data_IF_381474685719
#
_entry.id   IF_381474685719
#
_cell.length_a   1.000
_cell.length_b   1.000
_cell.length_c   1.000
_cell.angle_alpha   90.00
_cell.angle_beta   90.00
_cell.angle_gamma   90.00
#
_symmetry.space_group_name_H-M   'P 1'
#
loop_
_entity.id
_entity.type
_entity.pdbx_description
1 polymer ?
#
# COMPACT_ATOMS: atom_id res chain seq x y z
N UNK A 1 -18.33 -0.84 -3.11
CA UNK A 1 -17.23 -0.79 -2.52
C UNK A 1 -16.61 0.76 -2.35
N UNK A 2 -16.48 1.11 -1.01
CA UNK A 2 -15.66 2.58 -1.16
C UNK A 2 -14.51 2.26 -1.16
N UNK A 3 -13.80 2.59 -2.33
CA UNK A 3 -12.44 2.24 -2.31
C UNK A 3 -11.37 3.32 -1.84
N UNK A 4 -10.70 2.63 -0.88
CA UNK A 4 -9.78 3.58 0.37
C UNK A 4 -9.14 4.46 -0.95
N UNK A 5 -8.70 6.00 -0.67
CA UNK A 5 -8.18 6.53 -1.42
C UNK A 5 -6.43 6.48 -1.37
N UNK A 6 -6.30 5.69 -0.80
CA UNK A 6 -4.56 5.45 -0.72
C UNK A 6 -4.49 4.04 -1.70
N UNK A 7 -5.59 3.75 -2.18
CA UNK A 7 -5.61 2.45 -3.30
C UNK A 7 -5.15 3.39 -4.19
N UNK A 8 -5.53 4.39 -4.49
CA UNK A 8 -4.89 4.89 -5.86
C UNK A 8 -3.41 5.43 -6.08
N UNK A 9 -2.47 5.06 -5.02
CA UNK A 9 -1.49 4.89 -5.53
C UNK A 9 -0.57 4.08 -6.36
N UNK A 10 -1.44 2.63 -6.08
CA UNK A 10 -1.05 1.58 -7.13
C UNK A 10 -2.14 1.42 -8.06
N UNK A 11 -2.64 2.32 -8.50
CA UNK A 11 -4.08 1.97 -9.43
C UNK A 11 -3.39 1.53 -10.93
N UNK A 12 -2.75 1.72 -11.14
CA UNK A 12 -1.88 1.37 -12.47
C UNK A 12 -1.25 -0.18 -12.18
N UNK A 13 -0.48 -0.32 -11.41
CA UNK A 13 -0.17 -1.74 -11.04
C UNK A 13 -1.26 -2.90 -10.40
N UNK A 14 -2.91 -2.83 -10.95
CA UNK A 14 -3.56 -3.54 -9.97
C UNK A 14 -3.71 -5.11 -10.90
N UNK A 15 -3.36 -5.47 -12.19
CA UNK A 15 -2.87 -6.85 -12.44
C UNK A 15 -1.91 -7.21 -12.27
N UNK A 16 -0.49 -6.57 -11.95
CA UNK A 16 0.51 -6.98 -11.24
C UNK A 16 0.54 -7.12 -9.82
N UNK A 17 -0.34 -6.62 -8.89
CA UNK A 17 -0.59 -6.89 -7.52
C UNK A 17 -1.45 -8.03 -7.77
N UNK A 18 -2.15 -8.20 -8.59
CA UNK A 18 -2.95 -9.60 -8.21
C UNK A 18 -2.12 -10.66 -9.22
N UNK A 19 -1.10 -10.63 -9.96
CA UNK A 19 -0.25 -11.89 -9.74
C UNK A 19 0.56 -11.99 -8.96
N UNK A 20 1.24 -11.08 -8.69
CA UNK A 20 2.42 -11.54 -7.20
C UNK A 20 1.38 -11.55 -5.76
N UNK A 21 0.21 -11.59 -5.87
CA UNK A 21 -0.78 -11.77 -5.05
C UNK A 21 -1.03 -13.48 -4.60
N UNK A 22 -1.21 -13.97 -5.99
CA UNK A 22 -0.70 -15.44 -6.40
C UNK A 22 -0.13 -16.01 -6.66
N UNK A 23 1.24 -15.68 -6.49
CA UNK A 23 2.77 -15.99 -6.89
C UNK A 23 3.44 -15.99 -5.05
N UNK A 24 3.02 -15.09 -4.55
CA UNK A 24 3.55 -14.62 -3.42
C UNK A 24 2.82 -14.68 -2.06
N UNK A 25 2.17 -15.67 -1.26
CA UNK A 25 2.23 -15.57 -0.09
C UNK A 25 2.73 -14.02 0.67
N UNK A 26 3.87 -14.04 0.91
CA UNK A 26 5.01 -12.59 1.73
C UNK A 26 4.42 -11.58 0.81
N UNK A 27 4.29 -11.16 -0.62
CA UNK A 27 3.68 -10.14 -0.96
C UNK A 27 1.95 -9.76 -1.25
N UNK A 28 1.35 -10.78 -0.86
CA UNK A 28 -0.06 -10.90 -0.40
C UNK A 28 0.02 -10.47 0.94
N UNK A 29 0.29 -10.78 2.24
CA UNK A 29 0.82 -10.07 3.33
C UNK A 29 1.16 -8.59 3.58
N UNK A 30 2.05 -8.34 2.76
CA UNK A 30 2.19 -6.77 2.70
C UNK A 30 1.92 -5.81 2.31
N UNK A 31 0.64 -6.58 1.11
CA UNK A 31 -0.24 -5.43 0.22
C UNK A 31 -1.48 -5.40 1.08
N UNK A 32 -1.62 -6.63 1.88
CA UNK A 32 -3.34 -6.58 2.63
C UNK A 32 -2.83 -5.70 3.95
N UNK A 33 -1.59 -5.37 4.33
CA UNK A 33 -1.11 -4.89 5.51
C UNK A 33 -1.00 -3.11 4.91
N UNK A 34 -0.92 -3.03 4.20
CA UNK A 34 -0.61 -1.71 3.52
C UNK A 34 -1.76 -1.24 3.22
N UNK A 35 -2.92 -1.97 2.61
CA UNK A 35 -4.28 -1.44 2.57
C UNK A 35 -5.13 -1.57 4.05
N UNK A 36 -4.64 -2.03 5.05
CA UNK A 36 -5.54 -1.69 6.31
C UNK A 36 -4.79 -1.00 6.97
N UNK A 37 -3.58 -0.08 7.12
CA UNK A 37 -3.25 1.06 7.41
C UNK A 37 -3.49 1.86 7.08
N UNK A 38 -3.65 1.75 5.61
CA UNK A 38 -4.06 3.34 4.30
C UNK A 38 -5.59 3.63 4.75
N UNK A 39 -6.41 2.25 5.54
CA UNK A 39 -7.78 2.69 5.28
C UNK A 39 -8.35 3.44 7.04
N UNK A 40 -7.12 2.58 7.71
CA UNK A 40 -6.84 3.62 9.40
C UNK A 40 -6.49 4.61 9.20
N UNK A 41 -5.37 5.36 8.82
CA UNK A 41 -4.76 6.31 8.38
C UNK A 41 -5.86 7.39 7.73
N UNK A 42 -6.55 7.01 6.96
CA UNK A 42 -7.95 7.64 6.00
C UNK A 42 -8.83 8.54 7.03
N UNK A 43 -9.41 6.99 7.60
CA UNK A 43 -10.23 7.49 8.79
C UNK A 43 -9.67 8.29 9.95
N UNK A 44 -8.47 8.00 10.80
CA UNK A 44 -7.91 8.89 11.97
C UNK A 44 -7.59 10.26 10.83
N UNK A 45 -7.77 10.54 9.91
CA UNK A 45 -7.73 11.90 9.42
C UNK A 45 -8.80 12.04 8.80
N UNK A 46 -9.86 11.77 8.29
CA UNK A 46 -11.60 12.29 8.21
C UNK A 46 -12.49 12.20 8.99
N UNK A 47 -12.03 11.46 10.14
CA UNK A 47 -13.31 11.17 11.07
C UNK A 47 -13.76 11.99 12.16
N UNK A 48 -14.72 13.06 11.79
CA UNK A 48 -15.08 13.91 12.82
C UNK A 48 -15.35 13.67 14.53
N UNK A 49 -15.52 12.20 14.38
CA UNK A 49 -16.29 12.12 15.78
C UNK A 49 -15.31 11.15 17.01
N UNK A 50 -14.05 11.23 16.12
CA UNK A 50 -12.89 10.72 16.79
C UNK A 50 -11.84 10.67 17.97
N UNK A 51 -11.36 9.77 18.95
CA UNK A 51 -10.72 10.38 20.24
C UNK A 51 -9.95 10.82 19.11
N UNK A 52 -9.04 12.18 20.15
CA UNK A 52 -7.78 12.99 19.24
C UNK A 52 -6.87 11.45 19.84
N UNK A 53 -5.88 11.76 18.30
CA UNK A 53 -4.89 10.72 18.34
C UNK A 53 -3.84 11.44 18.37
N UNK A 54 -2.33 10.99 19.48
CA UNK A 54 -1.80 11.71 19.50
C UNK A 54 -0.92 11.87 18.39
N UNK A 55 -0.32 13.41 17.73
CA UNK A 55 0.73 13.35 16.53
C UNK A 55 1.86 12.30 16.09
N UNK A 56 2.64 12.24 17.27
CA UNK A 56 3.74 10.87 17.19
C UNK A 56 3.29 9.85 17.07
N UNK A 57 1.92 9.73 17.51
CA UNK A 57 1.62 8.12 16.95
C UNK A 57 1.09 8.18 15.03
N UNK A 58 0.22 9.01 14.53
CA UNK A 58 0.40 9.26 13.18
C UNK A 58 1.43 9.66 12.37
N UNK A 59 2.39 10.04 13.05
CA UNK A 59 3.77 10.29 12.31
C UNK A 59 4.44 8.62 12.27
N UNK A 60 4.46 7.93 13.18
CA UNK A 60 4.51 6.75 13.47
C UNK A 60 3.79 5.59 12.16
N UNK A 61 2.68 5.66 12.14
CA UNK A 61 1.88 5.33 11.10
C UNK A 61 1.78 5.85 9.76
N UNK A 62 2.25 7.08 9.46
CA UNK A 62 3.26 7.40 8.12
C UNK A 62 4.12 6.97 8.07
N UNK A 63 4.88 6.77 9.19
CA UNK A 63 6.38 6.00 8.73
C UNK A 63 6.71 4.55 8.16
N UNK A 64 5.30 3.67 9.28
CA UNK A 64 5.33 2.43 8.37
C UNK A 64 4.45 2.39 7.58
N UNK A 65 3.67 3.10 6.98
CA UNK A 65 2.86 3.32 5.61
C UNK A 65 4.12 3.57 4.86
N UNK A 66 5.49 4.27 4.50
CA UNK A 66 6.22 4.83 4.17
C UNK A 66 7.20 3.57 3.83
N UNK A 67 7.20 2.64 4.24
CA UNK A 67 8.14 1.09 4.41
C UNK A 67 7.49 0.25 3.91
N UNK A 68 6.13 0.08 4.31
CA UNK A 68 5.37 -1.11 3.28
C UNK A 68 5.19 -0.67 1.40
N UNK A 69 4.98 0.75 1.76
CA UNK A 69 4.96 1.37 0.07
C UNK A 69 6.50 1.08 -0.81
N UNK A 70 7.65 1.52 0.11
CA UNK A 70 8.88 0.79 -0.57
C UNK A 70 8.89 -0.53 -0.87
N UNK A 71 8.61 -1.27 0.03
CA UNK A 71 8.92 -2.45 0.19
C UNK A 71 7.81 -3.12 -1.59
N UNK A 72 6.58 -2.36 -1.38
CA UNK A 72 5.66 -2.85 -2.51
C UNK A 72 6.19 -2.37 -3.49
N UNK A 73 6.77 -1.02 -3.94
CA UNK A 73 7.35 -0.49 -5.01
C UNK A 73 8.51 -1.36 -5.73
N UNK A 74 9.55 -1.89 -4.50
CA UNK A 74 10.66 -3.16 -5.15
C UNK A 74 10.00 -3.98 -5.57
N UNK A 75 9.10 -4.75 -4.92
CA UNK A 75 8.58 -5.73 -5.96
C UNK A 75 8.22 -5.65 -6.95
N UNK A 76 6.80 -4.31 -7.17
CA UNK A 76 6.57 -4.24 -8.61
C UNK A 76 7.66 -3.67 -9.58
N UNK A 77 9.08 -3.27 -9.13
CA UNK A 77 9.89 -2.61 -10.10
C UNK A 77 10.47 -3.97 -10.50
N UNK A 78 10.71 -4.74 -9.21
CA UNK A 78 11.72 -6.58 -10.06
C UNK A 78 11.14 -7.42 -10.99
N UNK A 79 9.79 -6.84 -11.62
CA UNK A 79 9.14 -7.16 -13.03
C UNK A 79 9.11 -6.21 -14.09
N UNK A 80 9.36 -4.74 -13.61
CA UNK A 80 9.32 -4.03 -14.61
C UNK A 80 10.44 -3.94 -15.68
N UNK A 81 11.68 -4.48 -15.04
CA UNK A 81 13.19 -4.60 -15.57
C UNK A 81 13.43 -5.98 -16.67
N UNK A 82 12.00 -6.82 -16.31
CA UNK A 82 12.30 -8.35 -17.49
C UNK A 82 11.12 -7.87 -18.36
N UNK A 83 10.81 -6.66 -19.28
CA UNK A 83 9.65 -7.03 -20.30
C UNK A 83 10.57 -5.62 -21.11
N UNK A 84 11.91 -5.25 -20.92
CA UNK A 84 12.34 -4.51 -21.82
C UNK A 84 13.76 -5.34 -22.45
N UNK A 85 13.26 -5.91 -23.16
CA UNK A 85 14.54 -6.77 -24.17
C UNK A 85 13.38 -6.70 -25.66
N UNK A 86 13.47 -5.43 -26.43
CA UNK A 86 12.82 -5.42 -27.93
C UNK A 86 13.75 -4.75 -28.43
N UNK A 87 15.03 -4.81 -28.81
CA UNK A 87 15.29 -5.52 -30.34
C UNK A 87 16.50 -4.61 -30.71
#
# INVERSE_FOLDING_TARGET
>A
MKTSVNSDKFMKYQDKIRELEDQSPRFKQVFAEYEIFSRELWNLETSDDGEPVPDDFLDALHLQMSYLEDEIKDWLQYREDSDTEVV
#
